data_IF_892634839886
#
_entry.id   IF_892634839886
#
_cell.length_a   1.000
_cell.length_b   1.000
_cell.length_c   1.000
_cell.angle_alpha   90.00
_cell.angle_beta   90.00
_cell.angle_gamma   90.00
#
_symmetry.space_group_name_H-M   'P 1'
#
loop_
_entity.id
_entity.type
_entity.pdbx_description
1 polymer ?
#
# COMPACT_ATOMS: atom_id res chain seq x y z
N UNK A 1 -0.15 -9.95 25.32
CA UNK A 1 1.10 -10.24 24.74
C UNK A 1 2.41 -10.68 26.14
N UNK A 2 2.73 -12.14 25.93
CA UNK A 2 3.22 -12.31 27.19
C UNK A 2 4.75 -12.43 26.64
N UNK A 3 5.46 -11.01 27.33
CA UNK A 3 6.48 -10.31 27.05
C UNK A 3 7.90 -11.46 27.28
N UNK A 4 7.52 -12.54 27.62
CA UNK A 4 8.74 -13.54 28.00
C UNK A 4 8.54 -14.84 26.71
N UNK A 5 7.91 -14.86 25.90
CA UNK A 5 7.74 -15.52 24.75
C UNK A 5 8.20 -15.29 23.10
N UNK A 6 8.83 -14.02 23.38
CA UNK A 6 9.67 -13.50 21.96
C UNK A 6 10.96 -13.94 22.42
N UNK A 7 11.09 -15.22 21.66
CA UNK A 7 12.56 -15.48 21.20
C UNK A 7 13.16 -14.60 20.16
N UNK A 8 14.71 -14.14 20.40
CA UNK A 8 14.93 -13.17 19.45
C UNK A 8 15.78 -14.14 17.99
N UNK A 9 15.37 -15.19 18.06
CA UNK A 9 15.39 -16.22 17.42
C UNK A 9 14.67 -16.27 16.39
N UNK A 10 13.30 -15.89 16.39
CA UNK A 10 12.21 -15.77 15.38
C UNK A 10 12.40 -14.23 14.81
N UNK A 11 13.21 -13.78 14.81
CA UNK A 11 13.03 -11.90 14.27
C UNK A 11 14.75 -11.65 13.78
N UNK A 12 14.39 -11.36 12.13
CA UNK A 12 13.51 -11.11 11.26
C UNK A 12 13.26 -12.11 10.67
N UNK A 13 11.93 -12.59 10.48
CA UNK A 13 11.72 -13.38 9.57
C UNK A 13 11.98 -13.67 8.08
N UNK A 14 12.43 -12.21 7.52
CA UNK A 14 12.84 -12.41 6.36
C UNK A 14 14.07 -11.23 6.68
N UNK A 15 15.51 -12.20 6.21
CA UNK A 15 17.11 -11.36 6.38
C UNK A 15 17.12 -10.64 5.36
N UNK A 16 16.53 -9.98 4.88
CA UNK A 16 15.94 -8.67 3.57
C UNK A 16 15.69 -7.46 3.44
N UNK A 17 16.19 -6.89 2.76
CA UNK A 17 14.97 -5.09 2.70
C UNK A 17 14.08 -5.58 2.14
N UNK A 18 12.95 -5.38 3.20
CA UNK A 18 11.06 -5.02 2.65
C UNK A 18 10.74 -3.89 2.75
N UNK A 19 10.92 -2.94 2.02
CA UNK A 19 10.34 -1.51 2.71
C UNK A 19 8.78 -1.02 2.29
N UNK A 20 8.16 -0.98 3.26
CA UNK A 20 6.79 -0.13 2.83
C UNK A 20 5.94 -1.43 2.61
N UNK A 21 5.90 -2.62 3.40
CA UNK A 21 4.86 -3.30 3.11
C UNK A 21 3.39 -3.52 3.31
N UNK A 22 2.72 -3.74 2.28
CA UNK A 22 0.86 -4.04 2.66
C UNK A 22 1.17 -5.55 2.84
N UNK A 23 0.24 -6.36 3.64
CA UNK A 23 -0.29 -8.04 4.14
C UNK A 23 -1.51 -7.69 4.40
N UNK A 24 -2.23 -8.80 3.48
CA UNK A 24 -3.24 -9.61 3.37
C UNK A 24 -3.49 -10.96 3.94
N UNK A 25 -4.62 -11.03 4.30
CA UNK A 25 -5.17 -12.91 4.57
C UNK A 25 -5.98 -12.77 3.15
N UNK A 26 -5.89 -14.06 2.79
CA UNK A 26 -7.05 -14.77 2.36
C UNK A 26 -6.71 -16.30 2.62
N UNK A 27 -7.81 -16.71 2.98
CA UNK A 27 -7.96 -18.52 3.58
C UNK A 27 -6.94 -18.26 4.95
N UNK A 28 -6.25 -19.31 3.96
CA UNK A 28 -5.04 -19.98 5.38
C UNK A 28 -3.53 -19.07 5.05
N UNK A 29 -3.85 -18.24 4.25
CA UNK A 29 -2.39 -17.67 3.76
C UNK A 29 -2.35 -15.99 4.14
N UNK A 30 -1.06 -15.77 3.83
CA UNK A 30 -1.12 -14.17 4.04
C UNK A 30 -0.05 -13.97 3.27
N UNK A 31 -0.19 -13.02 2.17
CA UNK A 31 0.29 -12.45 1.15
C UNK A 31 0.51 -10.79 1.30
N UNK A 32 1.79 -10.78 1.35
CA UNK A 32 2.51 -9.15 1.84
C UNK A 32 3.16 -8.91 -0.06
N UNK A 33 2.82 -7.65 -0.16
CA UNK A 33 3.59 -6.87 -1.00
C UNK A 33 4.91 -5.29 -0.38
N UNK A 34 5.76 -5.58 -1.22
CA UNK A 34 6.92 -4.24 -0.84
C UNK A 34 7.21 -3.44 -1.68
N UNK A 35 8.17 -2.59 -1.78
CA UNK A 35 8.84 -1.44 -2.82
C UNK A 35 10.01 -2.18 -3.54
N UNK A 36 10.41 -1.92 -4.33
CA UNK A 36 11.67 -2.46 -5.23
C UNK A 36 12.39 -1.46 -5.53
N UNK A 37 11.95 -0.07 -5.11
CA UNK A 37 12.64 1.38 -5.68
C UNK A 37 12.75 1.49 -6.88
N UNK A 38 13.70 0.62 -7.55
CA UNK A 38 13.85 0.91 -8.90
C UNK A 38 15.16 -0.14 -9.83
N UNK A 39 14.24 -1.71 -9.05
CA UNK A 39 14.32 -2.97 -10.17
C UNK A 39 13.03 -3.32 -10.50
N UNK A 40 13.34 -4.14 -11.69
CA UNK A 40 12.80 -4.98 -12.27
C UNK A 40 13.19 -6.25 -12.62
N UNK A 41 12.13 -7.15 -12.28
CA UNK A 41 10.92 -7.47 -12.14
C UNK A 41 10.33 -6.39 -10.65
N UNK A 42 8.92 -5.75 -10.60
CA UNK A 42 9.06 -4.73 -9.56
C UNK A 42 7.83 -5.78 -8.09
N UNK A 43 7.19 -4.90 -7.47
CA UNK A 43 6.49 -5.54 -6.39
C UNK A 43 6.39 -7.27 -6.09
N UNK A 44 7.73 -7.15 -5.71
CA UNK A 44 7.55 -9.26 -5.27
C UNK A 44 6.23 -8.99 -4.40
N UNK A 45 5.26 -10.59 -4.77
CA UNK A 45 4.79 -11.11 -3.66
C UNK A 45 5.24 -12.10 -2.93
N UNK A 46 4.95 -11.90 -1.68
CA UNK A 46 5.55 -13.20 -1.03
C UNK A 46 4.53 -13.74 -0.10
N UNK A 47 4.21 -15.24 -0.01
CA UNK A 47 3.42 -15.54 0.50
C UNK A 47 4.10 -16.15 1.99
N UNK A 48 3.23 -16.07 2.94
CA UNK A 48 3.49 -17.17 4.64
C UNK A 48 2.27 -17.72 4.58
N UNK A 49 2.40 -18.66 5.59
CA UNK A 49 1.31 -19.37 6.60
C UNK A 49 1.08 -18.92 7.95
N UNK A 50 2.27 -18.49 8.54
CA UNK A 50 2.10 -18.39 9.70
C UNK A 50 3.26 -16.29 10.11
N UNK A 51 2.84 -15.93 8.95
CA UNK A 51 3.70 -14.72 8.91
C UNK A 51 5.42 -14.56 9.44
N UNK A 52 5.92 -15.83 9.78
CA UNK A 52 7.57 -15.73 10.29
C UNK A 52 7.97 -16.12 8.98
N UNK A 53 7.93 -17.19 8.08
CA UNK A 53 8.27 -17.66 6.75
C UNK A 53 7.93 -17.07 5.46
N UNK A 54 8.62 -16.89 5.05
CA UNK A 54 7.64 -15.68 3.99
C UNK A 54 8.78 -16.45 2.54
N UNK A 55 7.79 -16.73 1.53
CA UNK A 55 8.26 -17.31 -0.25
C UNK A 55 8.49 -16.15 -1.03
N UNK A 56 8.93 -15.98 -1.82
CA UNK A 56 8.28 -14.77 -3.14
C UNK A 56 7.68 -16.02 -3.74
N UNK A 57 6.43 -15.87 -4.48
CA UNK A 57 5.83 -16.43 -5.26
C UNK A 57 5.41 -15.84 -6.40
N UNK A 58 5.71 -14.91 -6.81
CA UNK A 58 4.76 -13.75 -7.90
C UNK A 58 5.68 -12.37 -7.64
N UNK A 59 5.63 -11.62 -9.05
CA UNK A 59 5.65 -10.27 -9.28
C UNK A 59 4.59 -9.81 -10.03
N UNK A 60 4.47 -8.39 -9.36
CA UNK A 60 3.04 -7.49 -10.20
C UNK A 60 3.57 -7.26 -11.51
N UNK A 61 5.20 -6.73 -11.44
CA UNK A 61 5.32 -6.25 -12.69
C UNK A 61 6.59 -6.77 -12.97
N UNK A 62 6.19 -7.95 -13.64
CA UNK A 62 7.84 -8.06 -14.84
C UNK A 62 8.41 -7.11 -15.17
N UNK A 63 7.77 -7.08 -15.93
CA UNK A 63 8.07 -5.88 -17.16
C UNK A 63 7.50 -4.66 -17.59
N UNK A 64 7.67 -3.10 -17.46
CA UNK A 64 6.92 -2.43 -18.41
C UNK A 64 6.59 -2.02 -19.49
N UNK A 65 5.45 -1.85 -20.30
CA UNK A 65 5.37 -1.98 -21.61
C UNK A 65 6.05 -0.82 -21.98
N UNK A 66 6.90 -0.55 -22.92
CA UNK A 66 7.99 0.53 -23.72
C UNK A 66 8.22 1.73 -22.90
N UNK A 67 9.18 0.68 -21.57
CA UNK A 67 9.78 1.54 -20.88
C UNK A 67 11.03 1.06 -20.58
N UNK A 68 12.00 1.16 -21.92
CA UNK A 68 13.21 0.76 -21.52
C UNK A 68 14.14 1.51 -20.38
N UNK A 69 13.88 2.50 -20.03
CA UNK A 69 14.35 3.12 -18.60
C UNK A 69 14.16 2.42 -17.49
N UNK A 70 12.55 1.57 -17.29
CA UNK A 70 12.52 0.42 -15.92
C UNK A 70 12.71 -0.64 -16.25
N UNK A 71 13.43 -1.14 -17.36
CA UNK A 71 12.74 -2.40 -17.81
C UNK A 71 14.48 -2.65 -17.60
N UNK A 72 15.46 -1.83 -17.81
CA UNK A 72 16.99 -1.31 -17.63
C UNK A 72 17.65 -2.22 -19.25
N UNK A 73 16.88 -1.77 -19.78
CA UNK A 73 16.77 -2.07 -21.31
C UNK A 73 17.50 -1.10 -22.38
N UNK A 74 18.65 -1.26 -23.47
CA UNK A 74 19.38 -0.45 -24.45
C UNK A 74 20.26 0.22 -23.70
N UNK A 75 21.01 -0.39 -22.32
CA UNK A 75 21.80 0.93 -21.68
C UNK A 75 21.26 1.91 -21.11
N UNK A 76 19.94 1.83 -21.01
CA UNK A 76 18.93 2.97 -19.91
C UNK A 76 19.14 2.34 -18.40
N UNK A 77 19.06 3.45 -17.62
CA UNK A 77 19.05 2.99 -16.25
C UNK A 77 17.94 3.79 -15.35
N UNK A 78 17.55 3.81 -14.80
CA UNK A 78 16.97 4.87 -13.60
C UNK A 78 16.77 4.36 -12.48
N UNK A 79 17.79 3.91 -11.37
CA UNK A 79 17.85 3.51 -9.77
C UNK A 79 17.26 5.05 -9.37
N UNK A 80 16.86 4.67 -8.36
CA UNK A 80 16.07 5.69 -7.71
C UNK A 80 14.32 5.97 -7.52
N UNK A 81 14.06 6.22 -9.02
CA UNK A 81 12.40 6.00 -9.98
C UNK A 81 12.10 4.70 -10.00
N UNK A 82 11.84 3.99 -9.15
CA UNK A 82 10.88 2.55 -9.71
C UNK A 82 9.29 2.40 -8.60
N UNK A 83 9.35 1.28 -8.63
CA UNK A 83 8.41 0.70 -7.92
C UNK A 83 8.32 0.79 -6.51
N UNK A 84 7.29 1.89 -5.85
CA UNK A 84 7.46 2.40 -4.73
C UNK A 84 6.72 1.55 -3.88
N UNK A 85 6.46 2.25 -2.42
CA UNK A 85 5.18 1.98 -1.55
C UNK A 85 4.12 1.11 -2.31
N UNK A 86 3.87 0.30 -2.36
CA UNK A 86 2.26 -0.41 -3.06
C UNK A 86 1.47 -1.26 -1.97
N UNK A 87 0.03 -0.93 -2.19
CA UNK A 87 -1.12 -1.76 -1.79
C UNK A 87 -1.63 -2.85 -2.42
N UNK A 88 -2.06 -3.70 -1.57
CA UNK A 88 -2.62 -5.11 -2.03
C UNK A 88 -3.66 -5.31 -1.36
N UNK A 89 -4.89 -5.74 -2.11
CA UNK A 89 -6.05 -6.00 -1.64
C UNK A 89 -6.93 -7.38 -2.40
N UNK A 90 -7.67 -8.44 -2.19
CA UNK A 90 -8.26 -8.95 -2.44
C UNK A 90 -9.95 -8.49 -2.11
N UNK A 91 -10.55 -8.81 -3.42
CA UNK A 91 -12.05 -8.35 -3.60
C UNK A 91 -12.92 -9.61 -3.91
N UNK A 92 -13.96 -9.92 -2.39
CA UNK A 92 -14.44 -10.98 -2.94
C UNK A 92 -15.55 -10.92 -3.74
N UNK A 93 -15.74 -9.52 -4.48
CA UNK A 93 -16.83 -9.38 -5.46
C UNK A 93 -16.45 -9.95 -6.52
N UNK A 94 -15.28 -9.36 -7.09
CA UNK A 94 -14.56 -9.77 -8.53
C UNK A 94 -13.56 -10.84 -8.18
N UNK A 95 -13.86 -11.37 -7.19
CA UNK A 95 -12.75 -13.12 -7.12
C UNK A 95 -11.12 -12.44 -7.63
N UNK A 96 -10.38 -11.13 -7.02
CA UNK A 96 -9.36 -10.58 -7.96
C UNK A 96 -8.51 -10.40 -6.72
N UNK A 97 -7.25 -10.15 -6.91
CA UNK A 97 -6.48 -9.40 -6.24
C UNK A 97 -5.90 -8.20 -6.54
N UNK A 98 -5.65 -7.19 -6.31
CA UNK A 98 -5.55 -5.85 -7.05
C UNK A 98 -4.34 -5.51 -6.00
N UNK A 99 -2.86 -5.05 -6.61
CA UNK A 99 -1.94 -4.73 -6.33
C UNK A 99 -1.62 -2.85 -7.24
N UNK A 100 -1.39 -2.00 -6.68
CA UNK A 100 -1.66 -0.24 -6.88
C UNK A 100 -0.40 0.09 -6.57
N UNK A 101 0.75 0.66 -6.91
CA UNK A 101 2.16 1.82 -6.92
C UNK A 101 2.17 2.41 -7.24
N UNK A 102 3.06 3.55 -7.00
CA UNK A 102 3.04 4.49 -8.10
C UNK A 102 4.66 4.50 -8.25
N UNK A 103 4.86 4.87 -9.57
CA UNK A 103 6.38 4.85 -10.03
C UNK A 103 7.00 6.61 -10.32
N UNK A 104 7.85 7.07 -9.35
CA UNK A 104 8.11 7.88 -9.68
C UNK A 104 8.55 8.79 -11.21
N UNK A 105 8.37 9.83 -11.21
CA UNK A 105 8.29 10.62 -12.59
C UNK A 105 8.02 9.72 -13.87
N UNK A 106 6.61 8.87 -13.49
CA UNK A 106 6.14 8.68 -14.48
C UNK A 106 4.78 8.44 -13.90
N UNK A 107 3.99 7.76 -13.08
CA UNK A 107 2.96 7.76 -12.99
C UNK A 107 2.30 6.43 -12.03
N UNK A 108 1.01 6.17 -11.81
CA UNK A 108 0.24 5.07 -11.40
C UNK A 108 -0.12 4.14 -11.90
N UNK A 109 -0.06 3.14 -11.28
CA UNK A 109 -0.13 1.52 -11.92
C UNK A 109 -1.03 0.93 -11.02
N UNK A 110 -2.41 0.15 -11.46
CA UNK A 110 -2.99 -1.28 -11.00
C UNK A 110 -2.93 -2.19 -11.66
N UNK A 111 -2.41 -3.25 -11.08
CA UNK A 111 -2.20 -4.53 -11.50
C UNK A 111 -3.63 -5.27 -11.05
N UNK A 112 -4.26 -6.35 -11.90
CA UNK A 112 -5.04 -7.12 -10.69
C UNK A 112 -4.97 -8.44 -11.87
N UNK A 113 -5.08 -9.53 -11.26
CA UNK A 113 -4.71 -11.12 -11.35
C UNK A 113 -6.00 -11.99 -10.52
N UNK A 114 -6.75 -12.66 -11.22
CA UNK A 114 -7.57 -14.35 -10.10
C UNK A 114 -6.73 -15.20 -9.83
N UNK A 115 -5.21 -15.30 -9.66
CA UNK A 115 -4.56 -15.95 -8.88
C UNK A 115 -2.89 -15.30 -8.94
N UNK A 116 -2.98 -15.06 -7.09
CA UNK A 116 -1.69 -14.36 -6.90
C UNK A 116 -0.23 -15.27 -6.90
N UNK A 117 -0.60 -16.51 -7.02
CA UNK A 117 0.63 -16.77 -7.22
C UNK A 117 1.26 -17.59 -8.25
N UNK A 118 0.43 -17.77 -9.46
CA UNK A 118 1.32 -18.28 -10.85
C UNK A 118 0.38 -17.62 -11.62
N UNK A 119 -0.46 -16.65 -11.78
CA UNK A 119 -1.38 -15.79 -12.49
C UNK A 119 -0.78 -14.98 -13.06
N UNK A 120 -0.91 -14.36 -14.38
CA UNK A 120 -0.35 -13.26 -15.25
C UNK A 120 -0.99 -12.04 -14.62
N UNK A 121 -0.66 -11.19 -14.56
CA UNK A 121 -1.36 -9.84 -13.85
C UNK A 121 -1.44 -8.21 -14.89
N UNK A 122 -2.71 -8.35 -14.87
CA UNK A 122 -3.28 -7.30 -15.94
C UNK A 122 -3.34 -5.92 -15.66
N UNK A 123 -2.23 -5.00 -16.20
CA UNK A 123 -1.95 -3.89 -15.56
C UNK A 123 -3.16 -2.81 -16.46
N UNK A 124 -3.12 -1.86 -15.92
CA UNK A 124 -3.70 -0.36 -15.80
C UNK A 124 -2.93 0.82 -15.66
N UNK A 125 -3.06 1.68 -16.00
CA UNK A 125 -2.13 3.01 -16.04
C UNK A 125 -3.05 4.23 -16.00
N UNK A 126 -2.75 5.49 -15.25
CA UNK A 126 -2.97 7.07 -15.58
C UNK A 126 -1.18 7.68 -15.15
N UNK A 127 -1.44 8.39 -16.43
CA UNK A 127 0.06 9.60 -16.19
C UNK A 127 -0.79 10.75 -14.89
N UNK A 128 -0.42 10.09 -13.83
CA UNK A 128 -0.58 11.29 -12.50
C UNK A 128 -0.31 10.26 -11.23
N UNK A 129 0.44 11.09 -10.42
CA UNK A 129 0.87 10.47 -9.10
C UNK A 129 0.12 10.93 -7.79
N UNK A 130 0.12 8.92 -7.53
CA UNK A 130 -0.49 9.17 -5.84
C UNK A 130 0.40 8.56 -4.86
N UNK A 131 0.92 9.66 -4.50
CA UNK A 131 1.77 8.74 -3.41
C UNK A 131 1.71 8.20 -2.29
N UNK A 132 2.74 7.33 -2.22
CA UNK A 132 1.84 5.92 -1.15
C UNK A 132 0.42 5.76 -0.94
N UNK A 133 0.16 5.41 -1.95
CA UNK A 133 -0.92 4.79 -2.15
C UNK A 133 -1.75 3.98 -1.42
N UNK A 134 -2.76 3.71 -0.81
CA UNK A 134 -3.89 2.60 -0.47
C UNK A 134 -4.94 2.25 -1.02
N UNK A 135 -5.34 1.31 -1.36
CA UNK A 135 -6.66 0.86 -1.91
C UNK A 135 -7.24 0.41 -0.59
N UNK A 136 -8.65 0.84 -1.54
CA UNK A 136 -9.74 0.24 -0.45
C UNK A 136 -11.04 0.11 -1.46
N UNK A 137 -12.22 -0.66 -1.22
CA UNK A 137 -13.49 -0.90 -1.43
C UNK A 137 -14.51 -0.53 -0.71
N UNK A 138 -15.36 0.14 -1.14
CA UNK A 138 -16.69 0.05 -0.34
C UNK A 138 -17.51 -0.03 -1.17
N UNK A 139 -18.58 -0.68 -0.82
CA UNK A 139 -19.46 -0.95 -2.08
C UNK A 139 -18.91 -1.77 -3.64
N UNK A 140 -19.62 -1.26 -4.65
CA UNK A 140 -18.70 -1.47 -5.34
C UNK A 140 -17.73 -0.38 -6.09
N UNK A 141 -17.58 0.81 -5.22
CA UNK A 141 -16.56 1.67 -5.48
C UNK A 141 -15.11 1.51 -5.13
N UNK A 142 -14.36 1.69 -6.15
CA UNK A 142 -12.65 1.56 -5.79
C UNK A 142 -12.33 2.91 -5.82
N UNK A 143 -11.16 2.89 -4.48
CA UNK A 143 -11.10 3.99 -3.67
C UNK A 143 -9.12 4.03 -3.59
N UNK A 144 -8.66 5.09 -3.93
CA UNK A 144 -7.05 5.22 -3.50
C UNK A 144 -6.91 6.34 -2.52
N UNK A 145 -6.07 5.73 -1.59
CA UNK A 145 -6.64 6.99 -0.27
C UNK A 145 -4.69 7.22 -0.76
N UNK A 146 -4.13 8.79 -0.66
CA UNK A 146 -2.64 9.05 -0.93
C UNK A 146 -2.23 10.47 -0.42
N UNK A 147 -1.12 10.43 -0.42
CA UNK A 147 -0.29 11.38 0.69
C UNK A 147 -1.20 11.89 1.47
N UNK A 148 -0.82 10.78 2.37
CA UNK A 148 -1.85 10.68 3.62
C UNK A 148 -3.19 10.49 3.79
N UNK A 149 -3.95 11.47 3.21
CA UNK A 149 -5.29 11.47 3.57
C UNK A 149 -6.33 11.85 2.25
N UNK A 150 -5.74 12.36 1.35
CA UNK A 150 -6.55 12.62 0.07
C UNK A 150 -7.05 11.46 -0.30
N UNK A 151 -8.40 11.49 -0.73
CA UNK A 151 -9.08 10.64 -1.80
C UNK A 151 -9.63 10.91 -3.06
N UNK A 152 -9.27 9.67 -3.79
CA UNK A 152 -9.75 9.52 -4.74
C UNK A 152 -10.81 8.61 -5.64
N UNK A 153 -11.94 8.67 -6.26
CA UNK A 153 -12.52 7.61 -6.42
C UNK A 153 -11.99 7.18 -7.74
N UNK A 154 -11.79 6.04 -8.47
CA UNK A 154 -11.34 5.42 -9.40
C UNK A 154 -12.25 4.36 -9.87
N UNK A 155 -11.72 4.05 -11.27
CA UNK A 155 -12.62 2.58 -12.03
C UNK A 155 -11.36 2.42 -13.08
N UNK A 156 -11.56 0.84 -13.10
CA UNK A 156 -10.55 0.49 -14.85
C UNK A 156 -11.16 0.36 -15.94
N UNK A 157 -10.74 0.51 -16.82
CA UNK A 157 -11.32 0.20 -18.00
C UNK A 157 -10.56 -0.62 -19.11
N UNK A 158 -10.52 -1.76 -19.51
CA UNK A 158 -9.48 -2.20 -20.36
C UNK A 158 -9.10 -1.63 -21.83
N UNK A 159 -7.64 -2.23 -22.05
CA UNK A 159 -7.95 -2.04 -23.48
C UNK A 159 -8.34 -2.75 -24.46
N UNK A 160 -8.39 -1.96 -25.65
CA UNK A 160 -9.00 -2.63 -26.43
C UNK A 160 -8.39 -3.45 -27.65
N UNK A 161 -6.76 -3.15 -26.99
CA UNK A 161 -5.96 -4.31 -27.51
C UNK A 161 -5.63 -5.30 -26.97
N UNK A 162 -5.78 -6.08 -27.85
CA UNK A 162 -5.44 -7.97 -26.58
C UNK A 162 -3.99 -7.42 -26.30
N UNK A 163 -3.58 -7.76 -24.77
CA UNK A 163 -2.63 -7.96 -24.43
C UNK A 163 -1.97 -6.31 -23.82
N UNK A 164 -2.76 -5.38 -24.25
CA UNK A 164 -2.65 -3.88 -23.78
C UNK A 164 -2.59 -3.70 -22.52
N UNK A 165 -1.70 -2.64 -22.19
CA UNK A 165 -2.43 -2.12 -21.31
C UNK A 165 -3.64 -1.31 -20.92
N UNK A 166 -4.63 -1.37 -19.64
CA UNK A 166 -5.56 -0.64 -19.63
C UNK A 166 -5.62 0.61 -18.78
N UNK A 167 -6.99 1.27 -18.72
CA UNK A 167 -6.18 2.84 -18.11
C UNK A 167 -6.91 2.57 -16.59
N UNK A 168 -6.47 3.49 -15.83
CA UNK A 168 -7.09 4.07 -14.47
C UNK A 168 -7.56 5.35 -14.91
N UNK A 169 -9.07 5.52 -14.61
CA UNK A 169 -9.55 6.45 -14.66
C UNK A 169 -10.05 7.14 -13.21
N UNK A 170 -10.14 8.34 -13.02
CA UNK A 170 -10.60 9.08 -12.22
C UNK A 170 -11.92 9.59 -12.33
N UNK A 171 -12.63 9.37 -11.21
CA UNK A 171 -14.15 9.53 -10.87
C UNK A 171 -14.44 10.98 -10.02
N UNK A 172 -14.76 11.49 -10.67
CA UNK A 172 -15.17 12.94 -9.68
C UNK A 172 -14.02 13.81 -9.50
N UNK A 173 -14.05 14.08 -8.31
CA UNK A 173 -12.87 15.01 -7.81
C UNK A 173 -12.10 14.75 -6.40
N UNK A 174 -10.91 14.57 -6.47
CA UNK A 174 -10.40 14.25 -5.52
C UNK A 174 -10.24 15.12 -4.27
N UNK A 175 -10.26 14.97 -3.01
CA UNK A 175 -10.87 15.33 -1.46
C UNK A 175 -9.41 15.10 -0.43
N UNK A 176 -9.44 16.05 0.57
CA UNK A 176 -8.93 15.26 1.89
C UNK A 176 -10.03 14.76 2.48
N UNK A 177 -9.54 14.18 3.43
CA UNK A 177 -11.03 13.18 4.70
C UNK A 177 -11.02 14.13 5.27
N UNK A 178 -10.05 14.46 5.91
CA UNK A 178 -9.93 15.28 7.07
C UNK A 178 -8.92 16.00 7.11
N UNK A 179 -8.36 17.46 8.17
CA UNK A 179 -7.73 18.05 8.41
C UNK A 179 -6.53 17.41 9.24
N UNK A 180 -5.24 17.29 8.38
CA UNK A 180 -4.08 16.38 8.89
C UNK A 180 -3.82 17.05 10.27
N UNK A 181 -4.68 17.63 10.62
CA UNK A 181 -4.11 18.54 12.24
C UNK A 181 -4.75 18.00 13.47
N UNK A 182 -6.03 17.13 12.57
CA UNK A 182 -7.10 16.10 13.34
C UNK A 182 -6.04 15.45 14.72
N UNK A 183 -6.84 15.31 15.81
CA UNK A 183 -6.43 14.76 16.83
C UNK A 183 -5.30 15.52 17.84
N UNK A 184 -5.02 16.76 17.28
CA UNK A 184 -3.79 17.58 17.48
C UNK A 184 -2.46 17.39 17.60
N UNK A 185 -2.48 16.56 16.31
CA UNK A 185 -0.81 16.34 15.98
C UNK A 185 -0.42 17.83 14.79
N UNK A 186 0.84 17.71 14.58
CA UNK A 186 1.41 18.55 13.83
C UNK A 186 2.54 17.92 12.79
N UNK A 187 2.31 17.97 11.20
CA UNK A 187 2.98 17.01 10.58
C UNK A 187 4.04 17.61 9.86
N UNK A 188 5.74 16.94 10.19
CA UNK A 188 6.18 17.59 8.78
C UNK A 188 6.38 16.98 7.42
N UNK A 189 6.00 16.02 7.84
CA UNK A 189 5.62 14.60 6.41
C UNK A 189 4.51 13.58 7.19
N UNK A 190 4.05 13.55 6.05
CA UNK A 190 2.50 12.58 5.96
C UNK A 190 2.57 11.86 4.88
N UNK A 191 2.46 10.87 5.11
CA UNK A 191 2.71 9.62 3.80
C UNK A 191 2.39 8.27 4.29
N UNK A 192 2.35 6.76 3.57
CA UNK A 192 2.09 5.73 4.42
C UNK A 192 0.71 5.31 4.54
N UNK A 193 -0.12 5.48 3.66
CA UNK A 193 -1.31 5.34 4.34
C UNK A 193 -1.46 4.16 3.48
N UNK A 194 -2.37 3.25 4.78
CA UNK A 194 -2.79 1.72 4.66
C UNK A 194 -4.40 1.64 5.02
N UNK A 195 -5.47 1.68 4.51
CA UNK A 195 -6.82 1.50 4.32
C UNK A 195 -7.55 0.26 4.40
N UNK A 196 -8.28 0.13 5.68
CA UNK A 196 -9.20 -1.35 5.85
C UNK A 196 -10.38 -0.74 6.17
N UNK A 197 -11.67 -1.41 6.31
CA UNK A 197 -12.62 -1.65 6.64
C UNK A 197 -13.09 -2.93 7.49
N UNK A 198 -13.10 -2.73 9.03
CA UNK A 198 -13.35 -3.91 10.17
C UNK A 198 -14.67 -3.46 10.27
N UNK A 199 -15.79 -4.59 10.24
CA UNK A 199 -17.11 -4.63 10.68
C UNK A 199 -17.93 -2.94 10.49
N UNK A 200 -18.22 -2.08 11.24
CA UNK A 200 -18.96 -0.76 10.30
C UNK A 200 -18.08 0.00 10.07
N UNK A 201 -16.63 0.24 10.52
CA UNK A 201 -15.50 1.29 10.53
C UNK A 201 -14.61 1.24 9.58
N UNK A 202 -14.34 2.22 8.66
CA UNK A 202 -12.98 2.02 8.05
C UNK A 202 -11.89 3.06 8.84
N UNK A 203 -10.76 2.30 8.52
CA UNK A 203 -9.22 2.61 9.57
C UNK A 203 -8.31 3.13 8.90
N UNK A 204 -7.73 4.04 9.18
CA UNK A 204 -6.40 4.75 7.95
C UNK A 204 -5.53 4.54 8.96
N UNK A 205 -4.48 3.90 8.49
CA UNK A 205 -3.04 4.12 9.42
C UNK A 205 -2.11 4.75 8.45
N UNK A 206 -1.76 6.13 9.12
CA UNK A 206 -1.05 6.97 8.24
C UNK A 206 0.83 7.14 9.24
N UNK A 207 1.51 7.00 8.51
CA UNK A 207 2.78 7.57 9.31
C UNK A 207 3.04 9.17 8.71
N UNK A 208 3.49 9.94 9.73
CA UNK A 208 4.11 11.16 9.65
C UNK A 208 5.28 10.90 10.56
N UNK A 209 6.36 12.53 10.39
CA UNK A 209 7.53 13.10 11.20
C UNK A 209 6.55 14.44 11.76
N UNK A 210 7.17 14.42 13.08
CA UNK A 210 7.26 15.70 13.65
C UNK A 210 8.39 16.22 13.93
N UNK A 211 8.95 17.68 13.88
CA UNK A 211 10.28 18.38 13.67
C UNK A 211 11.23 17.31 12.43
N UNK A 212 12.25 17.39 12.45
CA UNK A 212 13.27 16.84 11.62
C UNK A 212 12.87 15.26 11.71
N UNK A 213 12.80 14.30 12.43
CA UNK A 213 13.38 12.54 12.45
C UNK A 213 11.60 11.96 13.12
N UNK A 214 10.99 12.51 13.95
CA UNK A 214 10.35 11.82 15.03
C UNK A 214 9.36 10.82 14.16
N UNK A 215 9.24 9.40 13.88
CA UNK A 215 8.05 8.84 13.18
C UNK A 215 7.02 8.76 14.43
N UNK A 216 5.66 9.02 13.79
CA UNK A 216 4.66 8.92 14.15
C UNK A 216 3.60 8.01 13.46
N UNK A 217 3.02 7.07 14.23
CA UNK A 217 1.78 6.10 13.44
C UNK A 217 0.48 6.58 13.91
N UNK A 218 -0.33 7.16 13.23
CA UNK A 218 -2.10 7.63 13.29
C UNK A 218 -2.79 6.90 12.86
N UNK A 219 -4.20 5.84 13.81
CA UNK A 219 -4.80 6.07 13.41
C UNK A 219 -6.10 6.43 13.37
N UNK A 220 -6.74 6.56 11.68
CA UNK A 220 -7.81 7.33 12.08
C UNK A 220 -8.81 6.50 11.22
N UNK A 221 -10.38 6.89 12.20
CA UNK A 221 -11.38 5.74 11.85
C UNK A 221 -12.33 6.55 11.99
N UNK A 222 -13.63 6.47 10.88
CA UNK A 222 -14.77 6.52 10.63
C UNK A 222 -15.89 5.28 10.18
N UNK A 223 -17.06 5.86 10.22
CA UNK A 223 -18.34 5.09 9.91
C UNK A 223 -18.43 5.25 8.41
N UNK A 224 -18.20 6.51 7.85
CA UNK A 224 -17.83 7.07 6.46
C UNK A 224 -16.63 6.83 5.94
N UNK A 225 -16.72 6.95 4.59
CA UNK A 225 -15.37 6.63 4.05
C UNK A 225 -15.66 8.12 2.99
N UNK A 226 -15.94 7.76 1.57
CA UNK A 226 -16.05 8.59 0.66
C UNK A 226 -16.88 9.81 0.59
N UNK A 227 -18.23 9.66 1.74
CA UNK A 227 -19.03 10.96 1.60
C UNK A 227 -19.19 11.32 3.30
N UNK A 228 -17.80 11.02 3.81
CA UNK A 228 -17.65 11.35 5.43
C UNK A 228 -17.15 13.22 5.45
N UNK A 229 -17.55 13.66 6.05
CA UNK A 229 -16.97 15.35 6.84
C UNK A 229 -15.91 14.76 7.82
N UNK A 230 -14.90 15.83 7.68
CA UNK A 230 -13.75 15.89 8.19
C UNK A 230 -14.17 15.79 10.33
N UNK A 231 -15.60 16.28 10.52
CA UNK A 231 -16.01 15.81 12.25
C UNK A 231 -16.16 14.39 12.20
N UNK A 232 -16.54 13.48 11.26
CA UNK A 232 -16.93 11.85 11.39
C UNK A 232 -15.42 11.23 11.64
N UNK A 233 -14.56 11.79 11.82
CA UNK A 233 -13.10 10.83 11.46
C UNK A 233 -12.93 11.01 13.20
N UNK A 234 -12.41 10.73 13.75
CA UNK A 234 -11.49 10.19 15.47
C UNK A 234 -9.85 9.73 14.88
N UNK A 235 -9.28 10.22 15.27
CA UNK A 235 -7.93 9.92 15.40
C UNK A 235 -7.32 9.33 17.11
N UNK A 236 -6.48 8.46 16.66
CA UNK A 236 -5.25 8.03 18.08
C UNK A 236 -3.98 7.48 17.56
N UNK A 237 -3.68 8.29 18.52
CA UNK A 237 -1.50 7.89 18.36
C UNK A 237 -1.92 6.18 18.81
N UNK A 238 -0.98 5.78 17.90
CA UNK A 238 -0.87 4.45 18.01
C UNK A 238 0.75 3.86 18.21
N UNK A 239 1.56 4.65 17.83
CA UNK A 239 2.75 4.32 17.98
C UNK A 239 3.52 6.12 17.71
N UNK A 240 4.66 6.22 18.78
CA UNK A 240 5.80 7.30 18.62
C UNK A 240 7.14 6.90 18.69
N UNK A 241 7.73 7.21 17.42
CA UNK A 241 8.93 7.18 17.43
C UNK A 241 10.26 7.81 18.07
N UNK A 242 9.75 8.73 19.56
CA UNK A 242 10.90 9.43 20.06
C UNK A 242 11.46 8.74 21.28
N UNK A 243 11.20 7.52 21.40
CA UNK A 243 11.51 6.30 22.43
C UNK A 243 12.65 5.61 21.73
N UNK A 244 13.23 5.62 21.07
CA UNK A 244 14.56 5.07 20.54
C UNK A 244 15.52 6.10 20.03
N UNK A 245 16.49 5.14 20.38
CA UNK A 245 17.87 5.69 20.50
C UNK A 245 18.27 6.73 19.53
N UNK A 246 17.61 6.59 18.26
CA UNK A 246 18.25 7.18 17.15
C UNK A 246 16.85 8.19 16.62
N UNK A 247 15.87 8.20 16.98
CA UNK A 247 14.89 8.78 16.74
C UNK A 247 14.16 8.88 15.48
N UNK A 248 14.24 7.50 14.55
CA UNK A 248 13.77 7.09 13.36
C UNK A 248 12.34 6.43 13.36
N UNK A 249 12.32 5.61 14.56
CA UNK A 249 11.35 4.91 15.45
C UNK A 249 10.96 3.64 13.85
N UNK A 250 9.98 2.72 14.35
CA UNK A 250 9.15 2.19 13.58
C UNK A 250 7.99 3.02 12.72
N UNK A 251 7.44 3.04 11.30
CA UNK A 251 7.05 3.56 10.77
C UNK A 251 6.33 2.75 9.22
N UNK A 252 5.14 2.75 8.88
CA UNK A 252 4.37 2.60 8.09
C UNK A 252 3.74 1.12 8.30
N UNK A 253 3.10 1.47 9.48
CA UNK A 253 2.59 0.13 10.02
C UNK A 253 1.28 -0.17 9.56
N UNK A 254 0.72 -1.79 9.15
CA UNK A 254 -0.97 -2.09 8.78
C UNK A 254 -1.11 -2.85 9.67
N UNK A 255 -2.39 -3.13 9.53
CA UNK A 255 -3.16 -4.24 10.31
C UNK A 255 -3.65 -5.32 9.68
N UNK A 256 -3.22 -6.90 9.82
CA UNK A 256 -3.50 -8.13 9.51
C UNK A 256 -4.10 -8.95 10.81
N UNK A 257 -5.59 -9.69 9.93
CA UNK A 257 -6.06 -10.60 10.83
C UNK A 257 -5.28 -11.29 10.95
N UNK A 258 -5.21 -12.26 12.38
CA UNK A 258 -4.52 -13.82 12.28
C UNK A 258 -5.52 -14.77 12.61
N UNK A 259 -5.28 -15.84 12.44
CA UNK A 259 -6.08 -17.30 12.73
C UNK A 259 -5.48 -17.82 14.14
N UNK A 260 -6.57 -17.75 14.86
CA UNK A 260 -6.13 -18.26 16.50
C UNK A 260 -6.27 -19.93 16.56
#
# INVERSE_FOLDING_TARGET
LDKNNLTVADYPGIASDVPDLDIIRVGQNYYMVSTTMNLVPGVPVMKSTDLVHWEIVNYACNRFPDKDLFNLENGQQTYKNGSWAASLKYNEKTKLFYVIYNVNNDGFYCYTTPDIENGTWKAYYIQTSFHDPALIFDGDGMYVIYSGNNIQKISLKESSAEGGIGKVVKEGSSRALFNKTLGGFKWSLWEGAHAYKIGDYYYLMIIGSYGSWFRREVCYRSKKLYDSKASDWEAQLIFEGSTYEYGTGIAQGGIVDTIY
#
